data_IF_631977793458
#
_entry.id   IF_631977793458
#
_cell.length_a   1.000
_cell.length_b   1.000
_cell.length_c   1.000
_cell.angle_alpha   90.00
_cell.angle_beta   90.00
_cell.angle_gamma   90.00
#
_symmetry.space_group_name_H-M   'P 1'
#
loop_
_entity.id
_entity.type
_entity.pdbx_description
1 polymer ?
#
# COMPACT_ATOMS: atom_id res chain seq x y z
N UNK A 1 -7.42 -27.75 27.95
CA UNK A 1 -5.98 -28.97 27.60
C UNK A 1 -5.01 -27.95 27.18
N UNK A 2 -3.95 -27.90 28.32
CA UNK A 2 -2.64 -27.77 28.01
C UNK A 2 -1.93 -27.98 26.92
N UNK A 3 -1.35 -27.26 25.85
CA UNK A 3 -0.89 -28.08 24.87
C UNK A 3 0.70 -29.20 25.24
N UNK A 4 0.46 -29.90 25.18
CA UNK A 4 1.63 -31.02 25.27
C UNK A 4 3.07 -30.20 24.94
N UNK A 5 4.62 -30.25 25.40
CA UNK A 5 5.52 -29.64 25.33
C UNK A 5 6.15 -30.00 23.87
N UNK A 6 5.82 -30.69 23.23
CA UNK A 6 6.24 -31.08 21.87
C UNK A 6 5.27 -30.55 20.80
N UNK A 7 3.98 -30.44 20.96
CA UNK A 7 3.47 -29.71 20.39
C UNK A 7 4.06 -28.12 20.52
N UNK A 8 3.87 -27.77 21.80
CA UNK A 8 4.29 -26.33 21.55
C UNK A 8 5.90 -26.06 21.03
N UNK A 9 7.05 -27.20 21.14
CA UNK A 9 8.14 -26.57 20.34
C UNK A 9 7.83 -27.08 19.08
N UNK A 10 6.38 -27.41 18.03
CA UNK A 10 6.42 -27.86 16.95
C UNK A 10 6.07 -26.66 16.48
N UNK A 11 4.91 -25.94 17.44
CA UNK A 11 4.02 -24.45 16.84
C UNK A 11 5.71 -23.47 16.69
N UNK A 12 5.80 -23.54 17.70
CA UNK A 12 7.11 -22.38 17.64
C UNK A 12 8.01 -22.47 16.52
N UNK A 13 8.63 -23.53 16.01
CA UNK A 13 9.29 -23.87 14.94
C UNK A 13 8.74 -23.85 13.87
N UNK A 14 7.26 -23.77 13.56
CA UNK A 14 6.50 -23.26 12.11
C UNK A 14 6.29 -22.00 12.44
N UNK A 15 6.36 -21.23 13.02
CA UNK A 15 6.03 -19.71 13.79
C UNK A 15 7.84 -18.97 13.18
N UNK A 16 8.71 -19.33 13.60
CA UNK A 16 9.88 -18.91 13.18
C UNK A 16 10.33 -19.46 11.63
N UNK A 17 9.64 -20.31 11.40
CA UNK A 17 10.03 -20.26 10.37
C UNK A 17 9.00 -19.65 9.01
N UNK A 18 7.99 -19.27 9.62
CA UNK A 18 6.20 -18.55 8.52
C UNK A 18 6.98 -16.95 8.83
N UNK A 19 7.32 -16.37 9.85
CA UNK A 19 7.23 -15.40 10.12
C UNK A 19 8.14 -14.36 9.58
N UNK A 20 9.45 -14.56 8.66
CA UNK A 20 10.30 -13.86 7.86
C UNK A 20 9.64 -14.13 6.68
N UNK A 21 9.58 -14.52 6.51
CA UNK A 21 8.98 -14.86 4.68
C UNK A 21 7.85 -13.91 4.52
N UNK A 22 6.90 -14.43 5.40
CA UNK A 22 5.87 -14.30 5.32
C UNK A 22 5.09 -12.58 5.44
N UNK A 23 6.14 -11.86 6.26
CA UNK A 23 6.48 -10.61 6.88
C UNK A 23 6.97 -9.95 5.62
N UNK A 24 8.18 -10.54 4.59
CA UNK A 24 8.71 -9.64 3.50
C UNK A 24 7.98 -9.45 2.82
N UNK A 25 6.71 -10.77 2.47
CA UNK A 25 6.14 -10.54 1.32
C UNK A 25 5.04 -9.49 1.30
N UNK A 26 4.05 -9.73 3.07
CA UNK A 26 3.06 -8.86 3.22
C UNK A 26 4.10 -7.11 3.27
N UNK A 27 5.42 -6.82 3.83
CA UNK A 27 5.61 -5.35 3.46
C UNK A 27 5.80 -4.97 2.23
N UNK A 28 6.54 -6.36 1.55
CA UNK A 28 7.11 -6.00 0.18
C UNK A 28 5.51 -5.59 -0.81
N UNK A 29 3.88 -6.22 -0.41
CA UNK A 29 2.97 -5.79 -0.87
C UNK A 29 2.35 -4.63 -0.36
N UNK A 30 2.78 -4.53 0.51
CA UNK A 30 2.09 -2.60 1.88
C UNK A 30 3.29 -1.51 0.94
N UNK A 31 4.58 -1.93 0.59
CA UNK A 31 5.11 -0.56 0.08
C UNK A 31 4.39 -0.37 -1.19
N UNK A 32 4.46 -1.64 -2.19
CA UNK A 32 3.95 -1.57 -3.65
C UNK A 32 2.38 -0.82 -3.80
N UNK A 33 1.80 -1.12 -3.04
CA UNK A 33 0.33 -0.58 -2.17
C UNK A 33 0.22 1.06 -2.13
N UNK A 34 1.43 1.44 -1.00
CA UNK A 34 1.81 2.83 -1.17
C UNK A 34 2.05 3.25 -2.26
N UNK A 35 2.92 2.80 -2.70
CA UNK A 35 3.68 3.22 -4.68
C UNK A 35 2.29 3.41 -5.78
N UNK A 36 1.61 2.52 -5.22
CA UNK A 36 0.71 2.88 -5.99
C UNK A 36 -0.53 4.17 -6.00
N UNK A 37 -0.74 3.86 -4.69
CA UNK A 37 -1.79 4.92 -3.86
C UNK A 37 -0.67 5.95 -3.97
N UNK A 38 0.08 6.30 -3.33
CA UNK A 38 0.98 8.01 -3.80
C UNK A 38 0.38 8.24 -5.90
N UNK A 39 0.76 7.01 -6.48
CA UNK A 39 0.82 7.74 -8.13
C UNK A 39 -0.59 7.74 -8.28
N UNK A 40 -1.35 6.76 -7.64
CA UNK A 40 -2.74 7.58 -8.09
C UNK A 40 -3.68 8.79 -7.83
N UNK A 41 -2.91 9.01 -6.06
CA UNK A 41 -3.56 10.48 -6.09
C UNK A 41 -2.54 11.51 -6.76
N UNK A 42 -1.48 11.56 -6.93
CA UNK A 42 -0.68 12.38 -7.91
C UNK A 42 -1.40 12.46 -9.34
N UNK A 43 -1.95 11.05 -9.55
CA UNK A 43 -2.80 11.89 -11.01
C UNK A 43 -4.26 12.44 -10.61
N UNK A 44 -4.52 11.81 -9.90
CA UNK A 44 -5.99 12.73 -9.26
C UNK A 44 -5.83 14.50 -9.14
N UNK A 45 -4.83 14.61 -8.37
CA UNK A 45 -4.32 16.27 -7.99
C UNK A 45 -3.76 16.98 -9.70
N UNK A 46 -3.24 16.28 -10.66
CA UNK A 46 -2.68 16.68 -11.92
C UNK A 46 -4.12 16.98 -12.58
N UNK A 47 -4.86 15.73 -12.61
CA UNK A 47 -6.37 15.20 -13.47
C UNK A 47 -6.94 17.35 -13.04
N UNK A 48 -6.98 17.66 -11.63
CA UNK A 48 -7.76 18.88 -10.46
C UNK A 48 -7.41 19.78 -11.21
N UNK A 49 -6.01 19.96 -11.16
CA UNK A 49 -4.87 21.33 -11.09
C UNK A 49 -5.06 21.50 -12.72
N UNK A 50 -5.03 20.38 -14.31
CA UNK A 50 -5.24 20.89 -15.24
C UNK A 50 -6.47 20.74 -15.75
N UNK A 51 -8.10 20.50 -15.14
CA UNK A 51 -9.03 21.27 -15.26
C UNK A 51 -9.03 22.64 -14.78
N UNK A 52 -8.64 22.64 -13.49
CA UNK A 52 -8.63 24.56 -12.97
C UNK A 52 -7.79 25.00 -13.71
N UNK A 53 -7.07 24.74 -14.57
CA UNK A 53 -5.89 25.40 -15.24
C UNK A 53 -6.56 25.96 -17.14
N UNK A 54 -6.96 24.92 -17.15
CA UNK A 54 -8.15 24.95 -19.04
C UNK A 54 -9.21 25.68 -18.12
N UNK A 55 -10.07 25.89 -16.75
CA UNK A 55 -10.93 26.77 -16.71
C UNK A 55 -10.79 28.33 -16.37
N UNK A 56 -9.29 28.52 -15.80
CA UNK A 56 -8.57 29.77 -15.81
C UNK A 56 -8.68 30.33 -17.43
N UNK A 57 -7.93 29.26 -18.23
CA UNK A 57 -7.25 29.94 -19.61
C UNK A 57 -9.01 30.27 -20.16
N UNK A 58 -9.79 29.13 -20.41
CA UNK A 58 -11.30 29.48 -20.80
C UNK A 58 -11.99 30.77 -20.17
N UNK A 59 -11.54 31.31 -18.71
CA UNK A 59 -11.97 32.62 -18.04
C UNK A 59 -10.99 33.60 -18.82
N UNK A 60 -9.60 33.63 -18.96
CA UNK A 60 -9.33 34.47 -19.66
C UNK A 60 -9.57 34.94 -21.20
N UNK A 61 -9.90 33.97 -21.62
CA UNK A 61 -10.43 34.10 -23.20
C UNK A 61 -11.89 34.90 -23.69
N UNK A 62 -12.69 34.79 -22.17
CA UNK A 62 -13.79 35.20 -22.54
C UNK A 62 -13.61 36.71 -22.40
N UNK A 63 -13.02 37.00 -21.24
CA UNK A 63 -12.97 38.41 -20.89
C UNK A 63 -11.92 39.54 -21.64
#
# INVERSE_FOLDING_TARGET
MAMTPREKERVMKMLDELDRSTLQRVLASLESFANWLANAAYSIYCKIRDSLRGLWEWLCDIF
#
